data_IF_305651952514
#
_entry.id   IF_305651952514
#
_cell.length_a   1.000
_cell.length_b   1.000
_cell.length_c   1.000
_cell.angle_alpha   90.00
_cell.angle_beta   90.00
_cell.angle_gamma   90.00
#
_symmetry.space_group_name_H-M   'P 1'
#
loop_
_entity.id
_entity.type
_entity.pdbx_description
1 polymer ?
#
# COMPACT_ATOMS: atom_id res chain seq x y z
N UNK A 1 -16.02 -37.48 -5.61
CA UNK A 1 -15.79 -36.41 -5.33
C UNK A 1 -15.00 -35.27 -6.13
N UNK A 2 -15.80 -34.25 -5.73
CA UNK A 2 -15.61 -32.99 -6.99
C UNK A 2 -14.26 -32.52 -6.81
N UNK A 3 -13.76 -31.44 -7.22
CA UNK A 3 -12.37 -31.27 -7.65
C UNK A 3 -12.21 -29.63 -6.79
N UNK A 4 -10.99 -29.89 -6.12
CA UNK A 4 -11.05 -27.81 -5.62
C UNK A 4 -10.17 -27.24 -6.76
N UNK A 5 -10.89 -25.83 -6.62
CA UNK A 5 -10.43 -24.77 -7.24
C UNK A 5 -9.46 -23.63 -6.66
N UNK A 6 -8.26 -23.80 -6.80
CA UNK A 6 -7.38 -22.49 -6.09
C UNK A 6 -7.10 -21.31 -7.33
N UNK A 7 -7.71 -20.31 -6.44
CA UNK A 7 -7.35 -19.15 -7.22
C UNK A 7 -6.53 -18.01 -6.51
N UNK A 8 -5.44 -18.01 -7.14
CA UNK A 8 -4.02 -17.35 -6.65
C UNK A 8 -4.86 -15.38 -7.25
N UNK A 9 -3.77 -14.65 -6.81
CA UNK A 9 -4.15 -13.08 -6.78
C UNK A 9 -2.89 -13.34 -8.46
N UNK A 10 -1.54 -13.70 -8.61
CA UNK A 10 -0.70 -13.93 -9.62
C UNK A 10 -0.17 -14.79 -10.39
N UNK A 11 0.34 -15.28 -11.37
CA UNK A 11 0.84 -16.41 -11.98
C UNK A 11 1.32 -17.14 -11.25
N UNK A 12 2.93 -16.31 -10.03
CA UNK A 12 4.04 -16.92 -9.85
C UNK A 12 3.73 -17.43 -8.30
N UNK A 13 2.26 -16.86 -7.66
CA UNK A 13 1.95 -17.31 -6.68
C UNK A 13 0.83 -18.64 -6.95
N UNK A 14 0.27 -18.91 -8.11
CA UNK A 14 -0.25 -20.29 -8.42
C UNK A 14 0.64 -21.22 -8.47
N UNK A 15 1.58 -20.84 -8.84
CA UNK A 15 2.72 -22.00 -9.44
C UNK A 15 3.51 -22.76 -7.99
N UNK A 16 3.58 -21.59 -6.89
CA UNK A 16 3.70 -22.20 -5.68
C UNK A 16 3.29 -23.12 -4.74
N UNK A 17 1.35 -22.58 -5.13
CA UNK A 17 -0.04 -23.42 -4.60
C UNK A 17 -0.12 -24.51 -5.46
N UNK A 18 0.80 -24.93 -6.49
CA UNK A 18 0.40 -26.47 -7.99
C UNK A 18 1.67 -26.72 -7.21
N UNK A 19 2.72 -26.43 -6.89
CA UNK A 19 4.02 -27.21 -6.12
C UNK A 19 3.79 -27.87 -4.86
N UNK A 20 3.53 -27.09 -4.03
CA UNK A 20 2.64 -27.15 -2.72
C UNK A 20 1.40 -28.36 -2.36
N UNK A 21 1.22 -28.21 -3.46
CA UNK A 21 -0.19 -29.70 -3.56
C UNK A 21 0.14 -30.78 -4.24
N UNK A 22 1.84 -31.03 -4.98
CA UNK A 22 2.34 -32.08 -5.10
C UNK A 22 1.44 -33.54 -5.69
N UNK A 23 0.52 -32.30 -6.81
CA UNK A 23 0.11 -33.89 -7.83
C UNK A 23 0.97 -33.45 -8.99
N UNK A 24 0.62 -34.58 -9.67
CA UNK A 24 0.61 -33.89 -11.30
C UNK A 24 -0.30 -33.58 -11.76
N UNK A 25 0.31 -32.07 -12.28
CA UNK A 25 -0.75 -31.08 -13.38
C UNK A 25 -0.36 -30.36 -14.67
N UNK A 26 -1.27 -31.16 -15.41
CA UNK A 26 -1.17 -30.93 -16.93
C UNK A 26 -1.31 -28.94 -16.79
N UNK A 27 -0.32 -28.01 -17.63
CA UNK A 27 -0.82 -26.60 -18.12
C UNK A 27 -1.42 -26.61 -18.74
N UNK A 28 -2.19 -25.47 -19.09
CA UNK A 28 -3.68 -25.17 -19.98
C UNK A 28 -2.84 -23.74 -20.06
N UNK A 29 -3.46 -23.04 -20.98
CA UNK A 29 -4.02 -21.79 -21.05
C UNK A 29 -4.57 -20.71 -19.50
N UNK A 30 -4.02 -20.26 -18.57
CA UNK A 30 -4.76 -19.26 -17.79
C UNK A 30 -5.23 -20.29 -16.44
N UNK A 31 -4.17 -21.91 -16.69
CA UNK A 31 -4.75 -22.31 -15.44
C UNK A 31 -4.11 -24.11 -15.41
N UNK A 32 -3.82 -24.84 -14.35
CA UNK A 32 -3.44 -26.12 -14.15
C UNK A 32 -4.29 -26.99 -13.59
N UNK A 33 -4.63 -28.36 -14.38
CA UNK A 33 -4.96 -29.28 -13.41
C UNK A 33 -4.61 -30.74 -13.65
N UNK A 34 -5.16 -31.53 -12.01
CA UNK A 34 -4.78 -32.66 -11.77
C UNK A 34 -6.05 -33.12 -11.69
N UNK A 35 -5.72 -34.23 -11.05
CA UNK A 35 -7.04 -35.10 -10.34
C UNK A 35 -8.13 -34.68 -9.82
N UNK A 36 -7.58 -34.43 -8.59
CA UNK A 36 -8.20 -33.71 -7.58
C UNK A 36 -8.42 -32.05 -7.38
N UNK A 37 -7.72 -31.37 -8.32
CA UNK A 37 -7.62 -29.93 -7.95
C UNK A 37 -7.39 -29.13 -9.29
N UNK A 38 -7.70 -28.04 -9.43
CA UNK A 38 -7.37 -26.76 -10.30
C UNK A 38 -6.87 -25.89 -9.67
N UNK A 39 -5.65 -25.10 -10.09
CA UNK A 39 -5.06 -23.80 -9.91
C UNK A 39 -5.21 -23.05 -11.37
N UNK A 40 -5.74 -21.78 -10.76
CA UNK A 40 -5.56 -20.48 -11.89
C UNK A 40 -5.38 -19.74 -10.88
N UNK A 41 -5.39 -18.30 -11.81
CA UNK A 41 -4.40 -16.75 -11.03
C UNK A 41 -5.62 -15.49 -11.47
N UNK A 42 -5.75 -14.84 -10.88
CA UNK A 42 -5.71 -13.61 -11.37
C UNK A 42 -4.86 -12.92 -12.45
N UNK A 43 -4.60 -11.48 -12.69
CA UNK A 43 -3.30 -10.88 -12.98
C UNK A 43 -3.13 -9.29 -12.48
N UNK A 44 -3.42 -9.28 -11.20
CA UNK A 44 -4.45 -8.74 -10.50
C UNK A 44 -5.49 -8.31 -10.32
N UNK A 45 -5.83 -7.13 -10.86
CA UNK A 45 -7.20 -6.99 -10.99
C UNK A 45 -8.12 -7.48 -12.12
N UNK A 46 -8.88 -8.37 -12.28
CA UNK A 46 -9.49 -8.39 -13.64
C UNK A 46 -10.69 -7.92 -14.10
N UNK A 47 -11.26 -7.23 -12.67
CA UNK A 47 -12.27 -6.26 -12.92
C UNK A 47 -11.72 -4.72 -11.91
N UNK A 48 -12.57 -4.11 -12.89
CA UNK A 48 -12.91 -2.40 -12.44
C UNK A 48 -14.11 -1.69 -12.23
N UNK A 49 -13.75 -0.69 -11.36
CA UNK A 49 -15.30 0.25 -11.57
C UNK A 49 -15.60 0.88 -13.02
N UNK A 50 -16.80 1.02 -13.11
CA UNK A 50 -16.96 1.69 -14.96
C UNK A 50 -16.59 2.83 -14.80
N UNK A 51 -16.13 3.35 -15.93
CA UNK A 51 -15.59 5.02 -16.05
C UNK A 51 -17.02 5.55 -15.76
N UNK A 52 -17.19 7.11 -16.08
CA UNK A 52 -18.31 7.67 -15.49
C UNK A 52 -19.44 8.06 -16.71
N UNK A 53 -18.72 7.82 -18.14
CA UNK A 53 -19.70 7.50 -19.33
C UNK A 53 -20.48 6.77 -19.50
N UNK A 54 -20.18 5.45 -18.64
CA UNK A 54 -20.92 3.90 -18.63
C UNK A 54 -22.62 4.40 -17.94
N UNK A 55 -22.27 5.26 -17.13
CA UNK A 55 -23.32 5.43 -16.74
C UNK A 55 -24.16 6.54 -17.19
N UNK A 56 -23.66 7.36 -17.86
CA UNK A 56 -24.47 8.99 -18.75
C UNK A 56 -23.26 9.47 -19.49
N UNK A 57 -23.93 9.11 -21.36
CA UNK A 57 -22.42 9.77 -21.76
C UNK A 57 -22.55 11.28 -21.76
N UNK A 58 -23.03 12.61 -21.20
CA UNK A 58 -22.31 13.71 -20.76
C UNK A 58 -21.52 13.85 -19.65
N UNK A 59 -20.89 12.54 -19.13
CA UNK A 59 -19.85 12.63 -18.31
C UNK A 59 -18.59 12.16 -19.52
N UNK A 60 -18.82 12.02 -20.65
CA UNK A 60 -17.30 11.82 -21.32
C UNK A 60 -16.78 12.86 -21.47
N UNK A 61 -16.99 13.38 -21.80
CA UNK A 61 -16.54 15.55 -21.37
C UNK A 61 -16.79 15.77 -20.12
N UNK A 62 -15.43 16.23 -19.80
CA UNK A 62 -15.13 16.70 -18.78
C UNK A 62 -15.85 18.18 -18.68
N UNK A 63 -16.81 18.86 -17.90
CA UNK A 63 -17.13 20.05 -17.58
C UNK A 63 -17.71 19.83 -16.25
N UNK A 64 -17.40 20.94 -15.79
CA UNK A 64 -17.40 21.39 -14.28
C UNK A 64 -18.90 21.76 -14.02
N UNK A 65 -19.80 21.78 -15.15
CA UNK A 65 -21.52 21.59 -14.94
C UNK A 65 -21.93 19.90 -14.39
N UNK A 66 -20.76 18.88 -14.72
CA UNK A 66 -20.92 18.10 -14.51
C UNK A 66 -20.22 17.03 -13.11
N UNK A 67 -19.54 18.01 -12.04
CA UNK A 67 -19.41 17.63 -11.13
C UNK A 67 -20.01 18.06 -9.95
N UNK A 68 -20.40 17.83 -9.02
CA UNK A 68 -19.79 16.06 -8.37
C UNK A 68 -20.18 14.88 -9.37
N UNK A 69 -19.89 14.06 -9.24
CA UNK A 69 -20.32 12.88 -10.28
C UNK A 69 -20.17 11.99 -9.17
N UNK A 70 -21.28 11.51 -8.37
CA UNK A 70 -21.80 10.51 -7.43
C UNK A 70 -23.01 9.34 -8.06
N UNK A 71 -22.83 8.34 -8.40
CA UNK A 71 -23.47 7.35 -8.79
C UNK A 71 -24.14 6.65 -7.75
N UNK A 72 -25.51 6.99 -7.48
CA UNK A 72 -25.94 5.89 -6.57
C UNK A 72 -25.89 4.24 -6.74
N UNK A 73 -25.63 3.69 -8.52
CA UNK A 73 -25.05 2.44 -7.60
C UNK A 73 -23.32 1.93 -8.54
N UNK A 74 -22.72 1.84 -8.09
CA UNK A 74 -21.70 1.51 -8.80
C UNK A 74 -21.29 0.29 -9.74
N UNK A 75 -20.88 0.54 -10.91
CA UNK A 75 -21.37 -0.26 -11.70
C UNK A 75 -19.19 -1.23 -12.06
N UNK A 76 -19.43 -2.04 -12.20
CA UNK A 76 -17.94 -2.99 -12.64
C UNK A 76 -18.14 -3.41 -14.18
N UNK A 77 -16.98 -3.51 -14.85
CA UNK A 77 -16.26 -3.97 -15.61
C UNK A 77 -14.95 -4.88 -15.72
N UNK A 78 -15.36 -5.97 -16.65
CA UNK A 78 -14.11 -6.65 -17.05
C UNK A 78 -12.90 -5.91 -16.81
N UNK A 79 -11.45 -5.62 -17.08
CA UNK A 79 -10.80 -4.79 -17.75
C UNK A 79 -10.39 -5.94 -18.89
N UNK A 80 -10.29 -4.70 -19.97
CA UNK A 80 -9.92 -5.21 -21.64
C UNK A 80 -8.98 -6.14 -21.84
N UNK A 81 -7.69 -5.56 -21.08
CA UNK A 81 -6.74 -6.15 -21.30
C UNK A 81 -6.22 -7.29 -20.36
N UNK A 82 -7.12 -7.71 -19.25
CA UNK A 82 -7.42 -9.11 -18.60
C UNK A 82 -8.52 -9.60 -18.72
N UNK A 83 -9.33 -9.81 -20.09
CA UNK A 83 -10.80 -10.20 -20.40
C UNK A 83 -10.56 -11.97 -20.88
N UNK A 84 -9.73 -12.02 -21.13
CA UNK A 84 -9.09 -12.96 -21.77
C UNK A 84 -8.93 -13.57 -20.60
N UNK A 85 -8.10 -13.98 -19.69
CA UNK A 85 -8.23 -14.56 -18.14
C UNK A 85 -9.16 -14.59 -17.42
N UNK A 86 -10.23 -13.28 -17.19
CA UNK A 86 -10.94 -13.51 -16.53
C UNK A 86 -12.12 -14.14 -17.37
N UNK A 87 -12.51 -14.55 -18.42
CA UNK A 87 -13.21 -15.67 -19.10
C UNK A 87 -12.82 -17.32 -18.73
N UNK A 88 -11.74 -17.17 -18.82
CA UNK A 88 -11.25 -18.91 -17.85
C UNK A 88 -11.36 -18.43 -16.51
N UNK A 89 -11.20 -17.79 -15.95
CA UNK A 89 -11.77 -17.80 -14.33
C UNK A 89 -12.95 -18.10 -14.32
N UNK A 90 -13.58 -17.14 -15.06
CA UNK A 90 -15.00 -17.25 -14.91
C UNK A 90 -15.60 -19.04 -15.46
N UNK A 91 -15.27 -19.62 -16.11
CA UNK A 91 -15.58 -20.98 -16.79
C UNK A 91 -14.87 -21.98 -15.55
N UNK A 92 -13.84 -21.81 -15.01
CA UNK A 92 -13.54 -22.58 -14.11
C UNK A 92 -14.62 -22.62 -12.59
N UNK A 93 -15.49 -21.42 -12.19
CA UNK A 93 -15.73 -21.29 -11.41
C UNK A 93 -17.22 -21.80 -11.34
N UNK A 94 -17.99 -22.24 -12.72
CA UNK A 94 -18.61 -22.44 -12.82
C UNK A 94 -18.97 -24.27 -13.63
N UNK A 95 -17.58 -24.83 -13.69
CA UNK A 95 -17.57 -25.80 -13.73
C UNK A 95 -17.86 -26.39 -12.66
N UNK A 96 -19.06 -27.46 -13.41
CA UNK A 96 -20.01 -28.52 -12.53
C UNK A 96 -18.83 -29.54 -11.32
N UNK A 97 -17.92 -29.85 -12.14
CA UNK A 97 -16.80 -31.00 -11.29
C UNK A 97 -16.32 -30.27 -10.26
N UNK A 98 -16.08 -28.44 -10.15
CA UNK A 98 -15.81 -27.82 -8.51
C UNK A 98 -16.44 -27.55 -7.88
N UNK A 99 -16.30 -28.34 -6.74
CA UNK A 99 -16.98 -28.17 -5.59
C UNK A 99 -16.93 -27.20 -4.45
N UNK A 100 -15.61 -27.08 -4.27
CA UNK A 100 -15.34 -25.99 -3.42
C UNK A 100 -13.84 -25.03 -4.24
N UNK A 101 -14.30 -23.84 -3.89
CA UNK A 101 -12.91 -23.13 -3.73
C UNK A 101 -12.25 -22.50 -2.65
N UNK A 102 -11.10 -22.49 -3.04
CA UNK A 102 -10.37 -21.90 -2.12
C UNK A 102 -9.40 -20.27 -2.79
N UNK A 103 -9.69 -19.30 -2.17
CA UNK A 103 -9.23 -17.75 -2.46
C UNK A 103 -8.05 -18.19 -1.69
N UNK A 104 -7.22 -17.74 -2.88
CA UNK A 104 -5.95 -17.86 -2.29
C UNK A 104 -4.98 -16.49 -3.07
N UNK A 105 -5.92 -15.49 -3.25
CA UNK A 105 -5.63 -14.15 -3.32
C UNK A 105 -4.79 -13.71 -1.61
N UNK A 106 -3.45 -12.59 -2.24
CA UNK A 106 -2.92 -12.13 -1.06
C UNK A 106 -3.90 -11.69 0.10
N UNK A 107 -2.83 -11.52 1.48
CA UNK A 107 -3.95 -12.12 2.89
C UNK A 107 -3.86 -10.41 2.98
N UNK A 108 -4.98 -9.76 2.55
CA UNK A 108 -5.59 -8.43 2.82
C UNK A 108 -6.45 -7.72 2.10
N UNK A 109 -7.15 -6.69 2.42
CA UNK A 109 -8.29 -5.99 1.99
C UNK A 109 -8.08 -6.06 0.53
N UNK A 110 -7.02 -6.11 -0.24
CA UNK A 110 -6.89 -5.87 -1.53
C UNK A 110 -7.19 -7.30 -2.67
N UNK A 111 -6.40 -8.07 -1.78
CA UNK A 111 -6.80 -9.84 -2.11
C UNK A 111 -8.25 -10.23 -1.96
N UNK A 112 -8.80 -9.63 -0.94
CA UNK A 112 -10.28 -9.39 -0.90
C UNK A 112 -11.10 -8.99 -1.82
N UNK A 113 -10.80 -7.82 -2.02
CA UNK A 113 -11.55 -7.29 -3.19
C UNK A 113 -11.28 -7.87 -4.54
N UNK A 114 -10.51 -8.15 -4.91
CA UNK A 114 -9.73 -8.84 -6.24
C UNK A 114 -10.61 -10.08 -6.23
N UNK A 115 -10.74 -10.88 -5.62
CA UNK A 115 -11.72 -12.14 -5.39
C UNK A 115 -13.31 -12.08 -5.65
N UNK A 116 -13.32 -11.09 -4.43
CA UNK A 116 -14.66 -10.26 -4.62
C UNK A 116 -15.52 -10.12 -5.69
N UNK A 117 -14.90 -9.47 -6.57
CA UNK A 117 -15.19 -8.77 -7.68
C UNK A 117 -15.20 -9.76 -9.02
N UNK A 118 -14.22 -10.72 -9.05
CA UNK A 118 -14.22 -11.98 -9.93
C UNK A 118 -15.59 -12.70 -9.42
N UNK A 119 -16.27 -13.07 -8.18
CA UNK A 119 -17.17 -14.12 -7.81
C UNK A 119 -18.31 -13.03 -8.41
N UNK A 120 -18.64 -11.78 -7.94
CA UNK A 120 -19.34 -10.93 -8.11
C UNK A 120 -19.77 -11.34 -10.18
N UNK A 121 -18.78 -10.74 -10.50
CA UNK A 121 -18.71 -11.07 -12.15
C UNK A 121 -18.93 -12.18 -12.58
N UNK A 122 -18.36 -13.27 -12.24
CA UNK A 122 -18.76 -14.49 -13.08
C UNK A 122 -19.93 -14.71 -12.62
N UNK A 123 -20.66 -14.98 -12.00
CA UNK A 123 -22.23 -15.62 -11.13
C UNK A 123 -21.64 -16.45 -10.40
N UNK A 124 -21.49 -16.50 -9.86
CA UNK A 124 -21.01 -18.43 -9.09
C UNK A 124 -21.97 -18.71 -8.26
N UNK A 125 -22.92 -19.48 -7.91
CA UNK A 125 -23.73 -19.73 -6.92
C UNK A 125 -23.39 -21.49 -6.51
N UNK A 126 -23.75 -21.74 -5.06
CA UNK A 126 -23.50 -22.76 -4.87
C UNK A 126 -22.23 -23.48 -4.65
N UNK A 127 -21.63 -23.02 -4.51
CA UNK A 127 -20.26 -23.79 -4.34
C UNK A 127 -19.57 -23.07 -2.94
N UNK A 128 -18.62 -24.10 -2.65
CA UNK A 128 -18.05 -23.99 -0.60
C UNK A 128 -17.41 -22.81 -1.29
N UNK A 129 -17.05 -22.26 -0.60
CA UNK A 129 -15.96 -21.25 -1.00
C UNK A 129 -14.91 -20.62 0.85
N UNK A 130 -13.75 -21.25 0.73
CA UNK A 130 -12.82 -21.26 1.59
C UNK A 130 -11.78 -20.26 1.58
N UNK A 131 -11.55 -19.68 2.51
CA UNK A 131 -10.36 -18.17 2.20
C UNK A 131 -9.05 -18.75 2.72
N UNK A 132 -8.10 -18.51 2.39
CA UNK A 132 -6.54 -19.07 2.26
C UNK A 132 -5.83 -17.77 3.18
N UNK A 133 -5.61 -18.82 4.00
CA UNK A 133 -4.64 -17.20 4.86
C UNK A 133 -3.29 -17.07 5.29
N UNK A 134 -2.33 -16.49 4.58
CA UNK A 134 -1.07 -17.08 4.79
C UNK A 134 0.23 -15.72 5.04
N UNK A 135 1.03 -15.97 5.54
CA UNK A 135 2.05 -14.59 5.69
C UNK A 135 3.40 -14.70 4.90
N UNK A 136 3.75 -16.14 4.23
CA UNK A 136 4.65 -16.44 3.12
C UNK A 136 3.79 -17.77 2.31
N UNK A 137 4.63 -17.79 1.55
CA UNK A 137 4.56 -18.46 0.09
C UNK A 137 5.30 -19.62 0.40
N UNK A 138 5.89 -20.57 1.60
CA UNK A 138 6.63 -21.51 1.53
C UNK A 138 5.72 -22.21 1.60
N UNK A 139 5.94 -24.10 0.93
CA UNK A 139 5.09 -24.76 0.81
C UNK A 139 4.32 -25.42 2.19
N UNK A 140 5.44 -25.05 3.53
CA UNK A 140 4.80 -25.46 4.78
C UNK A 140 3.63 -24.40 5.22
N UNK A 141 3.78 -23.20 5.08
CA UNK A 141 2.78 -22.36 4.96
C UNK A 141 1.44 -22.15 3.82
N UNK A 142 1.73 -22.48 2.87
CA UNK A 142 1.00 -23.14 1.97
C UNK A 142 -0.12 -24.08 2.46
N UNK A 143 0.20 -25.34 2.68
CA UNK A 143 -0.21 -26.65 3.06
C UNK A 143 -1.22 -26.53 4.49
N UNK A 144 -0.28 -25.42 5.59
CA UNK A 144 -0.99 -24.70 6.50
C UNK A 144 -2.25 -24.29 6.37
N UNK A 145 -2.20 -22.51 5.40
CA UNK A 145 -3.25 -21.74 5.43
C UNK A 145 -4.55 -22.76 4.34
N UNK A 146 -4.02 -24.07 4.00
CA UNK A 146 -5.33 -24.86 3.00
C UNK A 146 -6.25 -25.47 3.98
N UNK A 147 -5.43 -26.06 4.71
CA UNK A 147 -5.77 -26.74 6.00
C UNK A 147 -6.90 -25.94 7.02
N UNK A 148 -6.13 -25.20 7.34
CA UNK A 148 -6.64 -24.18 8.36
C UNK A 148 -8.03 -22.90 7.47
N UNK A 149 -8.25 -22.98 6.57
CA UNK A 149 -8.86 -22.53 5.20
C UNK A 149 -10.51 -22.29 6.24
N UNK A 150 -10.78 -21.10 6.52
CA UNK A 150 -11.86 -20.74 6.94
C UNK A 150 -13.18 -20.25 6.13
N UNK A 151 -14.51 -20.22 6.16
CA UNK A 151 -15.64 -19.94 5.23
C UNK A 151 -15.26 -18.30 5.02
N UNK A 152 -15.00 -18.56 3.69
CA UNK A 152 -15.24 -16.89 3.37
C UNK A 152 -16.15 -15.96 4.00
N UNK A 153 -17.08 -16.57 4.64
CA UNK A 153 -18.19 -15.36 4.99
C UNK A 153 -17.28 -14.76 5.93
N UNK A 154 -16.45 -15.24 6.82
CA UNK A 154 -15.92 -15.02 7.88
C UNK A 154 -15.23 -13.58 7.70
N UNK A 155 -15.23 -12.98 6.03
CA UNK A 155 -14.19 -11.93 5.54
C UNK A 155 -15.08 -11.06 4.97
N UNK A 156 -16.21 -11.00 5.08
CA UNK A 156 -17.60 -10.27 4.96
C UNK A 156 -16.96 -8.52 5.39
N UNK A 157 -16.87 -8.84 7.07
CA UNK A 157 -16.31 -7.57 7.10
C UNK A 157 -14.88 -6.75 6.07
N UNK A 158 -13.91 -7.23 6.03
CA UNK A 158 -13.11 -7.35 5.39
C UNK A 158 -13.15 -6.76 4.24
N UNK A 159 -14.38 -7.27 3.33
CA UNK A 159 -14.96 -7.34 1.41
C UNK A 159 -15.60 -5.90 2.10
N UNK A 160 -16.19 -5.98 2.40
CA UNK A 160 -16.63 -4.51 3.01
C UNK A 160 -16.11 -2.92 2.96
N UNK A 161 -14.91 -2.91 4.36
CA UNK A 161 -13.91 -2.57 4.07
C UNK A 161 -13.13 -2.25 2.64
N UNK A 162 -12.88 -3.06 2.25
CA UNK A 162 -12.47 -3.04 1.15
C UNK A 162 -13.41 -2.19 -0.23
N UNK A 163 -14.46 -2.49 -0.20
CA UNK A 163 -15.23 -1.85 -1.03
C UNK A 163 -15.14 -0.46 -0.83
N UNK A 164 -15.70 0.09 0.39
CA UNK A 164 -15.58 1.40 0.71
C UNK A 164 -14.66 2.19 0.29
N UNK A 165 -12.97 1.65 0.46
CA UNK A 165 -12.17 2.42 0.29
C UNK A 165 -11.81 2.37 -1.43
N UNK A 166 -12.23 1.22 -1.93
CA UNK A 166 -12.21 1.48 -3.65
C UNK A 166 -12.90 2.80 -4.17
N UNK A 167 -14.49 2.94 -3.40
CA UNK A 167 -15.17 3.46 -4.24
C UNK A 167 -14.80 5.14 -3.24
N UNK A 168 -14.40 5.08 -2.27
CA UNK A 168 -13.87 6.18 -1.62
C UNK A 168 -12.73 7.01 -2.80
N UNK A 169 -11.99 6.26 -3.05
CA UNK A 169 -10.63 6.54 -3.91
C UNK A 169 -11.47 6.54 -5.20
N UNK A 170 -12.46 5.64 -6.20
CA UNK A 170 -12.69 6.58 -7.04
C UNK A 170 -13.81 7.63 -7.20
N UNK A 171 -14.34 7.73 -5.85
CA UNK A 171 -14.89 8.95 -5.84
C UNK A 171 -13.88 10.72 -5.69
N UNK A 172 -13.02 10.31 -5.14
CA UNK A 172 -11.86 11.60 -4.88
C UNK A 172 -11.22 11.31 -6.28
N UNK A 173 -10.90 10.52 -6.85
CA UNK A 173 -9.86 10.66 -7.73
C UNK A 173 -10.80 11.01 -8.83
N UNK A 174 -11.81 10.61 -9.20
CA UNK A 174 -12.65 10.95 -11.06
C UNK A 174 -12.99 12.44 -10.45
N UNK A 175 -13.70 13.08 -9.45
CA UNK A 175 -13.99 14.23 -9.13
C UNK A 175 -13.14 15.50 -8.91
N UNK A 176 -12.27 15.24 -7.92
CA UNK A 176 -10.70 15.86 -7.78
C UNK A 176 -9.89 16.21 -8.88
N UNK A 177 -9.54 15.01 -9.27
CA UNK A 177 -8.87 15.02 -10.99
C UNK A 177 -9.51 15.96 -11.94
N UNK A 178 -10.66 16.14 -12.37
CA UNK A 178 -11.23 16.55 -13.13
C UNK A 178 -11.28 18.27 -13.07
N UNK A 179 -11.85 18.07 -11.86
CA UNK A 179 -12.23 19.72 -11.10
C UNK A 179 -10.73 20.31 -11.60
N UNK A 180 -9.67 19.52 -11.13
CA UNK A 180 -8.49 20.18 -10.94
C UNK A 180 -8.02 20.76 -12.03
N UNK A 181 -8.22 19.52 -12.71
CA UNK A 181 -7.42 19.70 -14.79
C UNK A 181 -8.34 20.75 -15.22
N UNK A 182 -9.76 21.08 -14.80
CA UNK A 182 -10.67 21.76 -15.84
C UNK A 182 -10.12 23.60 -15.25
N UNK A 183 -9.54 23.26 -13.97
CA UNK A 183 -9.21 24.79 -13.37
C UNK A 183 -7.77 25.08 -13.76
N UNK A 184 -7.02 24.35 -13.61
CA UNK A 184 -5.50 24.62 -13.22
C UNK A 184 -4.51 23.49 -14.71
N UNK A 185 -5.04 22.62 -15.11
CA UNK A 185 -4.52 21.97 -16.58
C UNK A 185 -3.86 23.15 -17.48
N UNK A 186 -4.80 23.77 -17.70
CA UNK A 186 -4.37 24.71 -19.01
C UNK A 186 -2.99 25.77 -18.36
N UNK A 187 -2.66 26.15 -17.46
CA UNK A 187 -2.27 26.98 -17.13
C UNK A 187 -0.83 25.94 -16.88
N UNK A 188 -0.61 25.22 -16.14
CA UNK A 188 0.27 24.38 -16.10
C UNK A 188 0.92 23.65 -17.14
N UNK A 189 0.37 23.10 -18.06
CA UNK A 189 0.42 22.81 -19.74
C UNK A 189 1.58 24.00 -20.05
N UNK A 190 0.39 25.25 -20.32
CA UNK A 190 1.36 26.63 -20.17
C UNK A 190 2.91 26.43 -20.43
N UNK A 191 2.76 26.20 -18.43
CA UNK A 191 4.35 26.76 -17.96
C UNK A 191 5.04 25.01 -18.76
N UNK A 192 4.52 23.91 -18.68
CA UNK A 192 5.40 22.81 -18.86
C UNK A 192 5.87 23.47 -20.55
N UNK A 193 5.46 24.03 -21.30
CA UNK A 193 5.29 23.99 -22.80
C UNK A 193 4.87 23.00 -23.51
N UNK A 194 3.84 21.76 -22.65
CA UNK A 194 2.66 20.89 -23.05
C UNK A 194 1.50 21.50 -23.89
N UNK A 195 1.09 20.67 -24.75
CA UNK A 195 -0.19 20.95 -25.60
C UNK A 195 -1.41 20.85 -24.11
N UNK A 196 -1.29 19.82 -23.17
CA UNK A 196 -2.25 19.38 -22.29
C UNK A 196 -1.80 18.47 -21.48
N UNK A 197 -1.96 18.94 -19.69
CA UNK A 197 -1.71 18.49 -18.95
C UNK A 197 -2.99 18.23 -18.08
N UNK A 198 -2.88 16.47 -17.15
CA UNK A 198 -4.01 15.82 -16.53
C UNK A 198 -3.50 16.19 -14.89
N UNK A 199 -4.42 16.91 -13.94
CA UNK A 199 -3.87 16.92 -12.64
C UNK A 199 -4.59 15.65 -12.02
N UNK A 200 -3.86 14.36 -11.78
CA UNK A 200 -3.89 12.88 -10.79
C UNK A 200 -4.24 13.99 -9.56
N UNK A 201 -5.52 13.05 -9.18
CA UNK A 201 -5.54 13.46 -7.85
C UNK A 201 -5.96 12.02 -6.98
N UNK A 202 -4.62 11.57 -6.07
CA UNK A 202 -5.43 9.95 -4.96
C UNK A 202 -4.98 10.21 -3.84
N UNK A 203 -5.37 9.80 -2.74
CA UNK A 203 -5.23 9.81 -1.59
C UNK A 203 -4.16 9.64 -1.36
N UNK A 204 -3.26 8.76 -1.45
CA UNK A 204 -1.83 8.54 -1.36
C UNK A 204 -0.62 9.23 -2.35
N UNK A 205 -0.69 9.37 -3.26
CA UNK A 205 -0.08 10.07 -4.06
C UNK A 205 -0.04 11.87 -4.43
N UNK A 206 -1.15 12.37 -3.86
CA UNK A 206 -1.32 13.73 -3.10
C UNK A 206 -0.52 13.91 -1.92
N UNK A 207 -0.97 12.90 -1.15
CA UNK A 207 0.25 13.15 0.49
C UNK A 207 1.72 12.91 0.40
N UNK A 208 2.04 12.23 -0.75
CA UNK A 208 3.11 11.64 -0.73
C UNK A 208 3.79 13.36 -2.11
N UNK A 209 3.02 13.68 -2.61
CA UNK A 209 3.46 14.70 -3.42
C UNK A 209 3.67 15.98 -2.47
N UNK A 210 2.67 16.27 -1.43
CA UNK A 210 2.58 17.15 -0.50
C UNK A 210 4.12 16.98 0.42
N UNK A 211 4.28 15.67 0.91
CA UNK A 211 5.47 15.99 1.42
C UNK A 211 7.01 15.97 1.11
N UNK A 212 7.26 16.02 -0.41
CA UNK A 212 8.06 16.08 -1.04
C UNK A 212 8.14 17.51 -1.63
N UNK A 213 7.24 18.16 -1.77
CA UNK A 213 7.27 19.64 -1.86
C UNK A 213 7.40 20.55 -0.50
N UNK A 214 6.83 20.16 0.58
CA UNK A 214 7.23 20.76 1.61
C UNK A 214 8.92 20.80 1.52
N UNK A 215 9.58 19.24 1.75
CA UNK A 215 10.71 19.07 1.96
C UNK A 215 11.57 19.82 0.79
N UNK A 216 11.31 19.99 -0.04
CA UNK A 216 11.69 21.02 -1.14
C UNK A 216 11.82 22.56 -0.83
N UNK A 217 10.84 23.23 0.21
CA UNK A 217 10.18 24.56 0.82
C UNK A 217 11.25 24.22 1.55
N UNK A 218 11.49 23.67 2.61
CA UNK A 218 12.27 23.21 3.81
C UNK A 218 14.05 23.24 3.23
N UNK A 219 14.40 22.36 1.91
CA UNK A 219 15.37 22.98 1.64
C UNK A 219 15.66 24.40 1.20
N UNK A 220 15.08 24.75 0.51
CA UNK A 220 15.35 25.76 -0.39
C UNK A 220 15.31 27.28 0.61
N UNK A 221 14.22 27.19 2.05
CA UNK A 221 14.42 28.25 2.41
C UNK A 221 15.44 27.71 3.87
N UNK A 222 16.15 26.53 4.12
CA UNK A 222 17.08 26.10 4.77
C UNK A 222 18.53 27.61 4.88
N UNK A 223 18.17 27.93 6.09
CA UNK A 223 19.17 28.87 6.62
C UNK A 223 20.30 27.95 7.70
N UNK A 224 21.51 27.87 7.05
CA UNK A 224 22.82 27.56 7.81
C UNK A 224 22.71 28.12 9.26
N UNK A 225 22.36 27.69 10.18
CA UNK A 225 22.29 27.90 11.73
C UNK A 225 23.94 27.12 12.46
N UNK A 226 25.15 27.81 12.73
CA UNK A 226 25.75 27.24 13.66
C UNK A 226 25.82 26.74 14.76
N UNK A 227 26.03 25.72 15.26
CA UNK A 227 25.80 25.17 16.85
C UNK A 227 27.39 24.42 17.06
N UNK A 228 27.05 24.37 18.26
CA UNK A 228 28.47 23.65 19.49
C UNK A 228 28.02 22.87 19.68
N UNK A 229 29.05 21.40 19.74
CA UNK A 229 28.76 20.69 20.36
C UNK A 229 29.76 20.44 21.48
N UNK A 230 29.78 19.85 22.33
CA UNK A 230 30.69 19.70 23.58
C UNK A 230 31.39 18.54 23.59
N UNK A 231 32.65 18.08 23.21
CA UNK A 231 32.81 16.60 22.61
C UNK A 231 34.19 16.55 23.38
N UNK A 232 34.21 15.11 24.75
CA UNK A 232 35.20 14.77 25.55
C UNK A 232 35.80 13.64 24.64
N UNK A 233 37.07 13.69 25.43
CA UNK A 233 38.10 12.75 25.03
C UNK A 233 38.34 11.94 26.64
N UNK A 234 37.85 10.94 27.48
CA UNK A 234 37.44 10.30 28.36
C UNK A 234 39.10 9.08 28.19
N UNK A 235 39.86 8.89 29.23
CA UNK A 235 40.81 8.37 29.34
C UNK A 235 40.36 7.01 30.99
N UNK A 236 39.97 6.05 30.23
CA UNK A 236 39.09 5.06 31.51
C UNK A 236 40.67 3.84 31.63
N UNK A 237 40.92 4.10 32.35
CA UNK A 237 42.02 2.57 32.85
C UNK A 237 42.90 2.43 31.55
N UNK A 238 43.48 3.67 30.65
CA UNK A 238 43.95 3.57 29.49
C UNK A 238 43.56 3.67 28.26
N UNK A 239 42.36 3.00 28.37
CA UNK A 239 41.29 3.25 27.24
C UNK A 239 40.46 4.57 26.84
N UNK A 240 41.15 4.70 25.48
CA UNK A 240 40.38 5.80 25.27
C UNK A 240 39.31 6.05 24.36
N UNK A 241 38.16 6.79 25.27
CA UNK A 241 36.60 7.04 24.82
C UNK A 241 36.43 8.12 24.55
N UNK A 242 35.74 8.51 23.28
CA UNK A 242 35.15 9.48 22.60
C UNK A 242 33.23 9.54 23.76
N UNK A 243 33.14 10.50 23.65
CA UNK A 243 31.76 11.28 24.44
C UNK A 243 31.16 12.35 24.38
N UNK A 244 30.20 12.67 24.14
CA UNK A 244 29.49 13.85 23.27
C UNK A 244 28.20 14.33 24.91
N UNK A 245 28.69 15.04 25.14
CA UNK A 245 27.47 16.23 25.49
C UNK A 245 25.79 15.89 25.07
N UNK A 246 25.50 15.76 26.06
CA UNK A 246 23.23 15.72 25.97
C UNK A 246 23.08 16.27 27.19
N UNK A 247 22.25 17.19 27.02
CA UNK A 247 21.31 17.64 28.02
C UNK A 247 20.26 16.53 28.53
N UNK A 248 19.89 16.56 29.84
CA UNK A 248 19.05 15.52 30.44
C UNK A 248 17.92 16.58 30.74
N UNK A 249 16.86 16.02 32.10
CA UNK A 249 15.59 16.42 32.19
C UNK A 249 16.11 17.09 33.76
N UNK A 250 16.94 17.10 34.12
CA UNK A 250 17.80 17.25 35.30
C UNK A 250 19.06 18.53 35.09
N UNK A 251 19.36 18.98 33.84
CA UNK A 251 20.18 20.07 33.24
C UNK A 251 19.74 21.30 33.38
N UNK A 252 20.78 22.45 34.01
CA UNK A 252 20.07 23.60 33.73
C UNK A 252 20.11 24.48 32.53
N UNK A 253 20.78 23.44 31.38
CA UNK A 253 20.24 23.54 30.12
C UNK A 253 18.75 22.69 29.87
N UNK A 254 18.40 22.26 30.66
CA UNK A 254 17.03 21.48 29.81
C UNK A 254 15.95 22.42 29.74
N UNK A 255 15.20 22.35 28.21
CA UNK A 255 14.27 23.10 27.26
C UNK A 255 14.77 24.55 27.04
N UNK A 256 16.26 25.13 27.15
CA UNK A 256 16.55 25.72 27.67
C UNK A 256 16.86 26.83 25.91
N UNK A 257 16.54 28.19 25.80
CA UNK A 257 16.65 28.63 24.44
C UNK A 257 18.05 28.66 24.10
N UNK A 258 19.06 28.74 24.72
CA UNK A 258 20.72 28.57 24.68
C UNK A 258 20.59 27.30 23.74
N UNK A 259 19.82 26.17 23.65
CA UNK A 259 20.61 24.95 22.55
C UNK A 259 19.38 24.87 21.39
N UNK A 260 20.41 24.38 20.36
CA UNK A 260 19.98 23.90 19.22
C UNK A 260 19.11 23.23 19.06
N UNK A 261 19.61 22.19 19.82
CA UNK A 261 18.81 20.85 19.74
C UNK A 261 19.57 20.17 21.94
N UNK A 262 19.65 19.13 21.85
CA UNK A 262 19.49 17.95 22.82
C UNK A 262 21.13 18.29 23.12
N UNK A 263 21.57 18.31 22.24
CA UNK A 263 23.51 18.29 21.87
C UNK A 263 24.44 19.04 21.04
N UNK A 264 23.85 20.21 21.49
CA UNK A 264 23.77 21.49 20.89
C UNK A 264 23.49 22.90 21.32
N UNK A 265 24.68 23.83 21.45
CA UNK A 265 24.60 25.45 21.98
C UNK A 265 24.36 26.00 20.39
N UNK A 266 23.75 27.21 20.55
CA UNK A 266 23.17 28.28 19.89
C UNK A 266 24.52 29.09 19.58
N UNK A 267 25.07 29.14 20.64
CA UNK A 267 26.17 30.30 20.30
C UNK A 267 27.40 29.45 21.14
N UNK A 268 28.65 29.86 20.63
CA UNK A 268 30.29 29.27 21.20
C UNK A 268 30.43 29.72 22.84
N UNK A 269 30.22 30.36 23.03
CA UNK A 269 29.77 31.20 24.44
C UNK A 269 29.83 30.40 25.62
N UNK A 270 28.39 30.02 25.59
CA UNK A 270 27.55 28.83 26.48
C UNK A 270 28.22 27.42 26.08
N UNK A 271 29.02 27.08 25.00
CA UNK A 271 29.43 25.89 25.37
C UNK A 271 30.65 25.44 25.78
N UNK A 272 31.77 27.49 25.71
CA UNK A 272 32.75 27.41 26.70
C UNK A 272 32.32 27.43 27.96
N UNK A 273 31.31 27.96 28.69
CA UNK A 273 30.92 28.25 30.30
C UNK A 273 30.44 26.87 30.43
N UNK A 274 30.11 25.94 29.82
CA UNK A 274 29.69 24.33 30.14
C UNK A 274 31.08 23.68 30.39
N UNK A 275 32.12 24.23 29.24
CA UNK A 275 33.15 23.21 29.39
C UNK A 275 34.11 23.52 30.78
N UNK A 276 33.80 25.03 30.93
CA UNK A 276 35.16 25.56 32.20
C UNK A 276 34.27 24.95 33.46
N UNK A 277 32.60 24.51 33.38
CA UNK A 277 31.63 24.14 34.32
C UNK A 277 32.55 22.68 34.94
N UNK A 278 32.90 21.95 33.69
CA UNK A 278 33.27 20.81 34.10
C UNK A 278 34.74 20.30 34.11
N UNK A 279 35.49 20.91 34.09
CA UNK A 279 36.62 21.29 33.94
C UNK A 279 37.28 20.57 35.86
N UNK A 280 38.03 19.91 35.81
CA UNK A 280 38.17 18.99 37.07
C UNK A 280 37.14 18.69 37.76
N UNK A 281 36.16 18.24 37.67
CA UNK A 281 35.21 17.53 37.99
C UNK A 281 35.04 15.74 37.97
N UNK A 282 34.76 15.10 38.70
CA UNK A 282 34.61 13.62 38.61
C UNK A 282 33.73 13.47 37.93
N UNK A 283 33.91 12.72 37.15
CA UNK A 283 33.01 11.61 36.09
C UNK A 283 32.54 10.67 36.31
N UNK A 284 31.31 9.95 36.56
CA UNK A 284 31.15 9.01 36.98
C UNK A 284 30.30 7.69 35.94
N UNK A 285 30.62 6.73 35.48
CA UNK A 285 29.38 5.54 34.74
C UNK A 285 28.79 5.46 35.58
N UNK A 286 26.80 5.80 34.59
CA UNK A 286 25.85 5.42 35.41
C UNK A 286 25.38 4.13 34.32
N UNK A 287 24.92 3.29 35.22
CA UNK A 287 24.93 1.99 34.01
C UNK A 287 23.26 1.83 33.61
#
# INVERSE_FOLDING_TARGET
MGKSLYIAEKPSVAQEFAKALKMDMRSYNGYREGEGAVVTWCVGHLVTMSYPEVYDMKYKKWSLATLPFIPQEFKYEVIKSASAQFQIVKGLLNREDIDTIYVCTDSGREGEYIYRLVEQMSGVKDKKRKRVWIDSQTEEEILRGIREAKDLSEYDNLADSAYLRAKEDYLMGINFSRLLTLKYGNAIASYLHEKYSVISVGRVMTCVLGMVVRREREIREFVKTPFYRVLAKLNLQGRKIDAEWRVNPDSIYFQSPKLYKENGFLKEETAKELISSLENLPMYVEK
#
